data_IF_308328863371
#
_entry.id   IF_308328863371
#
_cell.length_a   1.000
_cell.length_b   1.000
_cell.length_c   1.000
_cell.angle_alpha   90.00
_cell.angle_beta   90.00
_cell.angle_gamma   90.00
#
_symmetry.space_group_name_H-M   'P 1'
#
loop_
_entity.id
_entity.type
_entity.pdbx_description
1 polymer ?
#
# COMPACT_ATOMS: atom_id res chain seq x y z
N UNK A 1 33.20 19.58 -14.88
CA UNK A 1 34.15 19.60 -13.50
C UNK A 1 33.24 20.02 -12.61
N UNK A 2 32.65 19.65 -12.08
CA UNK A 2 31.44 20.45 -10.65
C UNK A 2 32.29 20.19 -9.43
N UNK A 3 32.88 21.04 -8.78
CA UNK A 3 33.45 21.03 -7.62
C UNK A 3 32.78 20.84 -6.60
N UNK A 4 32.70 19.79 -5.77
CA UNK A 4 32.08 19.19 -4.46
C UNK A 4 32.27 20.39 -3.23
N UNK A 5 31.54 21.89 -3.26
CA UNK A 5 31.78 22.10 -2.10
C UNK A 5 31.73 21.20 -0.91
N UNK A 6 32.03 21.23 0.20
CA UNK A 6 32.01 20.55 1.23
C UNK A 6 30.83 21.42 2.58
N UNK A 7 29.83 20.52 2.39
CA UNK A 7 28.88 20.79 2.97
C UNK A 7 29.33 20.51 4.48
N UNK A 8 29.35 21.85 5.20
CA UNK A 8 28.90 21.71 6.81
C UNK A 8 28.34 20.84 7.62
N UNK A 9 28.55 19.56 8.24
CA UNK A 9 27.34 18.75 8.98
C UNK A 9 26.36 19.71 9.61
N UNK A 10 25.17 20.17 9.53
CA UNK A 10 24.33 20.76 9.70
C UNK A 10 23.70 19.33 11.01
N UNK A 11 24.03 20.28 12.48
CA UNK A 11 23.95 19.39 14.01
C UNK A 11 22.82 18.60 13.33
N UNK A 12 22.83 17.30 13.99
CA UNK A 12 22.13 16.13 13.66
C UNK A 12 20.98 16.33 14.88
N UNK A 13 19.60 16.63 14.64
CA UNK A 13 18.87 17.08 15.41
C UNK A 13 17.82 15.17 15.71
N UNK A 14 18.63 14.50 16.02
CA UNK A 14 17.71 13.39 16.46
C UNK A 14 17.02 12.14 16.04
N UNK A 15 17.62 12.12 14.12
CA UNK A 15 17.08 10.73 13.93
C UNK A 15 18.13 9.43 14.78
N UNK A 16 17.32 9.05 15.98
CA UNK A 16 17.67 7.75 16.40
C UNK A 16 17.96 6.37 15.25
N UNK A 17 19.27 6.23 15.05
CA UNK A 17 18.95 4.87 14.29
C UNK A 17 18.04 3.83 14.67
N UNK A 18 17.32 3.24 13.47
CA UNK A 18 16.07 2.47 13.56
C UNK A 18 16.47 1.60 14.82
N UNK A 19 15.53 1.40 15.50
CA UNK A 19 15.22 0.54 16.60
C UNK A 19 15.59 -1.11 16.36
N UNK A 20 16.07 -1.99 16.78
CA UNK A 20 16.31 -3.34 16.36
C UNK A 20 14.54 -3.82 16.38
N UNK A 21 14.01 -3.08 17.03
CA UNK A 21 12.45 -3.55 16.63
C UNK A 21 11.92 -3.25 15.15
N UNK A 22 12.30 -1.83 14.72
CA UNK A 22 12.24 -1.44 13.12
C UNK A 22 12.05 -2.67 12.11
N UNK A 23 13.77 -3.24 12.37
CA UNK A 23 14.09 -4.33 11.04
C UNK A 23 13.61 -5.55 11.68
N UNK A 24 12.55 -6.07 12.73
CA UNK A 24 12.26 -7.34 13.06
C UNK A 24 11.31 -7.64 11.96
N UNK A 25 11.60 -9.19 11.62
CA UNK A 25 10.45 -9.72 10.68
C UNK A 25 9.10 -9.84 11.03
N UNK A 26 8.12 -9.39 9.86
CA UNK A 26 7.17 -9.88 10.52
C UNK A 26 6.37 -10.94 10.88
N UNK A 27 5.31 -10.93 11.90
CA UNK A 27 4.67 -12.33 12.92
C UNK A 27 3.61 -12.31 11.62
N UNK A 28 2.87 -13.45 10.87
CA UNK A 28 1.85 -13.47 10.24
C UNK A 28 1.53 -14.87 10.85
N UNK A 29 -0.23 -14.44 11.18
CA UNK A 29 -1.33 -15.12 11.95
C UNK A 29 -1.41 -16.94 11.30
N UNK A 30 -1.18 -17.26 10.18
CA UNK A 30 -1.38 -18.60 9.31
C UNK A 30 0.26 -19.09 9.44
N UNK A 31 0.99 -19.26 10.28
CA UNK A 31 2.22 -19.61 9.99
C UNK A 31 2.12 -20.99 10.59
N UNK A 32 2.22 -22.20 10.00
CA UNK A 32 2.48 -23.53 10.01
C UNK A 32 3.70 -23.60 10.97
N UNK A 33 3.12 -24.82 11.99
CA UNK A 33 4.62 -24.77 13.13
C UNK A 33 5.58 -25.61 12.35
N UNK A 34 7.10 -24.79 13.06
CA UNK A 34 8.32 -25.32 12.16
C UNK A 34 8.33 -24.73 10.81
N UNK A 35 7.51 -23.82 10.53
CA UNK A 35 7.51 -22.99 9.39
C UNK A 35 8.61 -21.74 9.78
N UNK A 36 9.97 -21.89 9.07
CA UNK A 36 9.95 -20.34 8.93
C UNK A 36 10.37 -19.53 7.48
N UNK A 37 10.46 -18.53 8.21
CA UNK A 37 9.87 -17.04 7.16
C UNK A 37 10.87 -17.08 6.09
N UNK A 38 10.76 -17.12 4.58
CA UNK A 38 12.05 -16.81 3.87
C UNK A 38 12.08 -15.25 3.42
N UNK A 39 11.23 -15.00 2.70
CA UNK A 39 10.51 -13.76 2.30
C UNK A 39 8.80 -12.88 2.94
N UNK A 40 8.92 -12.34 2.83
CA UNK A 40 7.65 -11.02 2.93
C UNK A 40 7.80 -9.97 1.89
N UNK A 41 6.92 -10.16 1.19
CA UNK A 41 6.73 -9.23 0.79
C UNK A 41 5.14 -8.21 0.96
N UNK A 42 4.82 -7.16 1.17
CA UNK A 42 3.68 -6.49 1.24
C UNK A 42 3.49 -5.59 0.62
N UNK A 43 2.54 -5.17 -0.54
CA UNK A 43 2.62 -4.21 -1.12
C UNK A 43 1.05 -2.86 -0.81
N UNK A 44 1.50 -1.68 -0.43
CA UNK A 44 0.33 -0.97 0.18
C UNK A 44 0.12 -0.13 -0.97
N UNK A 45 -0.87 0.09 -1.34
CA UNK A 45 -1.71 0.92 -2.77
C UNK A 45 -2.85 2.18 -2.55
N UNK A 46 -2.53 3.30 -3.13
CA UNK A 46 -3.47 4.23 -2.99
C UNK A 46 -4.88 3.84 -2.80
N UNK A 47 -4.88 3.14 -4.29
CA UNK A 47 -6.64 2.50 -4.55
C UNK A 47 -6.86 1.00 -3.86
N UNK A 48 -6.48 1.03 -2.55
CA UNK A 48 -6.59 -0.45 -1.73
C UNK A 48 -6.31 -1.62 -2.76
N UNK A 49 -5.58 -1.72 -3.56
CA UNK A 49 -5.54 -3.08 -4.18
C UNK A 49 -4.05 -3.50 -3.47
N UNK A 50 -3.95 -3.81 -1.83
CA UNK A 50 -3.08 -3.93 -1.33
C UNK A 50 -3.08 -5.82 -1.50
N UNK A 51 -1.40 -6.09 -1.61
CA UNK A 51 -0.98 -7.53 -1.45
C UNK A 51 -0.02 -7.67 -0.98
N UNK A 52 -0.34 -9.27 -0.16
CA UNK A 52 0.75 -9.75 0.43
C UNK A 52 1.10 -11.04 -0.19
N UNK A 53 2.75 -11.09 -0.61
CA UNK A 53 3.02 -12.49 -0.59
C UNK A 53 4.38 -12.80 0.58
N UNK A 54 4.20 -13.83 0.59
CA UNK A 54 4.69 -15.28 1.83
C UNK A 54 5.48 -16.03 0.94
N UNK A 55 6.92 -16.52 1.73
CA UNK A 55 7.09 -17.67 1.17
C UNK A 55 8.02 -17.99 2.69
N UNK A 56 8.25 -19.80 2.65
CA UNK A 56 8.60 -19.99 3.98
C UNK A 56 9.10 -21.38 3.30
N UNK A 57 10.43 -21.86 4.74
CA UNK A 57 10.56 -22.82 4.45
C UNK A 57 9.49 -24.34 5.17
N UNK A 58 9.14 -24.99 4.16
CA UNK A 58 8.51 -26.17 4.60
C UNK A 58 8.89 -27.26 5.06
N UNK A 59 10.25 -27.52 5.14
CA UNK A 59 11.00 -28.82 4.71
C UNK A 59 10.81 -29.06 6.53
N UNK A 60 10.63 -28.61 7.85
CA UNK A 60 10.72 -28.42 8.76
C UNK A 60 9.24 -28.63 9.52
N UNK A 61 8.30 -28.77 8.83
CA UNK A 61 6.84 -28.04 9.05
C UNK A 61 6.55 -29.41 9.38
N UNK A 62 5.80 -29.84 10.59
CA UNK A 62 5.25 -30.94 11.10
C UNK A 62 4.26 -31.76 10.14
N UNK A 63 4.64 -32.69 9.87
CA UNK A 63 3.98 -33.36 9.08
C UNK A 63 3.98 -33.14 7.29
N UNK A 64 5.13 -32.50 7.22
CA UNK A 64 5.79 -32.05 6.18
C UNK A 64 5.09 -31.20 5.01
N UNK A 65 5.55 -31.04 3.93
CA UNK A 65 5.21 -29.82 3.30
C UNK A 65 3.52 -29.64 2.69
N UNK A 66 2.58 -31.21 2.47
CA UNK A 66 1.64 -31.20 2.28
C UNK A 66 1.01 -30.63 3.51
N UNK A 67 1.62 -31.19 4.42
CA UNK A 67 0.60 -30.60 5.85
C UNK A 67 0.58 -29.08 5.77
N UNK A 68 1.74 -28.68 5.66
CA UNK A 68 1.77 -27.27 5.37
C UNK A 68 0.79 -26.32 4.59
N UNK A 69 0.80 -27.02 3.28
CA UNK A 69 -0.19 -26.38 1.81
C UNK A 69 -1.55 -26.68 2.65
N UNK A 70 -2.29 -27.39 3.23
CA UNK A 70 -3.61 -27.65 3.75
C UNK A 70 -3.59 -27.05 4.87
N UNK A 71 -2.70 -26.64 5.41
CA UNK A 71 -3.24 -24.91 6.56
C UNK A 71 -3.21 -24.32 6.18
N UNK A 72 -3.21 -23.76 4.99
CA UNK A 72 -3.05 -22.14 3.86
C UNK A 72 -3.97 -22.65 3.36
N UNK A 73 -5.33 -23.03 3.52
CA UNK A 73 -6.08 -23.13 2.46
C UNK A 73 -6.80 -21.63 2.09
N UNK A 74 -7.53 -21.54 1.00
CA UNK A 74 -7.90 -20.35 -0.06
C UNK A 74 -8.79 -19.60 1.14
N UNK A 75 -8.85 -18.30 1.04
CA UNK A 75 -10.40 -17.88 2.10
C UNK A 75 -10.01 -17.74 3.92
N UNK A 76 -9.23 -18.36 4.33
CA UNK A 76 -8.56 -18.19 5.16
C UNK A 76 -7.81 -16.91 5.64
N UNK A 77 -8.31 -16.06 7.01
CA UNK A 77 -8.22 -15.10 7.55
C UNK A 77 -6.43 -14.88 7.44
N UNK A 78 -5.72 -13.91 6.88
CA UNK A 78 -4.24 -13.51 7.62
C UNK A 78 -4.37 -12.24 7.84
N UNK A 79 -3.69 -12.21 8.84
CA UNK A 79 -3.13 -10.93 9.61
C UNK A 79 -1.42 -10.73 9.24
N UNK A 80 -0.69 -9.71 8.95
CA UNK A 80 0.72 -9.64 9.15
C UNK A 80 0.74 -8.53 10.41
N UNK A 81 1.48 -8.93 11.29
CA UNK A 81 1.64 -7.72 12.23
C UNK A 81 2.81 -7.54 12.63
N UNK A 82 4.33 -6.51 12.78
CA UNK A 82 4.85 -5.88 12.85
C UNK A 82 5.07 -5.23 14.32
N UNK A 83 6.16 -5.13 15.05
CA UNK A 83 6.01 -4.53 16.26
C UNK A 83 5.58 -2.98 16.20
N UNK A 84 5.46 -2.24 15.69
CA UNK A 84 5.23 -1.33 15.13
C UNK A 84 3.16 -1.03 15.03
N UNK A 85 3.07 -2.42 15.27
CA UNK A 85 1.31 -2.24 14.81
C UNK A 85 1.24 -3.37 13.80
N UNK A 86 -0.55 -3.42 13.50
CA UNK A 86 -0.64 -4.21 11.77
C UNK A 86 -0.68 -3.64 10.98
N UNK A 87 -0.24 -4.28 10.30
CA UNK A 87 0.69 -4.28 8.24
C UNK A 87 -0.54 -4.16 7.81
N UNK A 88 -0.76 -5.44 7.49
CA UNK A 88 -2.11 -5.84 6.75
C UNK A 88 -3.33 -6.73 7.27
N UNK A 89 -3.91 -6.53 6.86
CA UNK A 89 -5.17 -7.88 6.82
C UNK A 89 -5.67 -8.24 5.83
N UNK A 90 -6.30 -9.46 5.43
CA UNK A 90 -6.41 -10.03 4.47
C UNK A 90 -6.66 -11.20 4.45
N UNK A 91 -7.33 -12.12 3.08
CA UNK A 91 -7.93 -13.38 3.16
C UNK A 91 -6.89 -14.02 1.96
N UNK A 92 -6.60 -15.08 2.16
CA UNK A 92 -4.97 -16.41 1.38
C UNK A 92 -6.17 -16.02 -0.25
N UNK A 93 -5.81 -15.73 -0.76
CA UNK A 93 -5.88 -16.24 -2.14
C UNK A 93 -5.61 -17.63 -2.84
N UNK A 94 -4.03 -17.91 -2.75
CA UNK A 94 -3.67 -18.93 -3.45
C UNK A 94 -2.67 -19.41 -2.44
N UNK A 95 -2.38 -20.64 -2.63
CA UNK A 95 -1.14 -21.06 -2.08
C UNK A 95 -0.49 -22.00 -2.76
N UNK A 96 0.99 -22.53 -2.43
CA UNK A 96 1.82 -23.51 -3.70
C UNK A 96 3.30 -24.00 -3.09
N UNK A 97 3.22 -24.89 -3.34
CA UNK A 97 4.82 -25.50 -3.01
C UNK A 97 5.93 -25.38 -4.12
N UNK A 98 7.22 -25.09 -3.96
CA UNK A 98 8.12 -25.27 -4.98
C UNK A 98 9.31 -25.63 -4.52
N UNK A 99 9.85 -27.25 -5.07
CA UNK A 99 10.82 -27.26 -4.67
C UNK A 99 12.25 -27.10 -5.67
N UNK A 100 13.33 -26.89 -4.83
CA UNK A 100 14.58 -26.73 -5.58
C UNK A 100 15.93 -27.29 -4.95
N UNK A 101 17.21 -26.89 -5.41
CA UNK A 101 18.00 -27.58 -4.53
C UNK A 101 18.19 -27.22 -3.33
N UNK A 102 17.64 -25.87 -2.75
CA UNK A 102 18.08 -25.24 -1.41
C UNK A 102 16.43 -25.79 -0.37
N UNK A 103 15.51 -26.70 -1.00
CA UNK A 103 14.04 -27.45 -0.37
C UNK A 103 13.07 -27.13 -0.69
N UNK A 104 12.31 -27.42 0.36
CA UNK A 104 10.65 -27.00 -0.25
C UNK A 104 10.31 -25.89 0.49
N UNK A 105 9.53 -24.72 -0.67
CA UNK A 105 9.14 -23.53 -0.21
C UNK A 105 7.55 -23.90 -0.51
N UNK A 106 6.91 -22.89 1.03
CA UNK A 106 5.44 -22.59 0.93
C UNK A 106 5.37 -21.58 0.32
N UNK A 107 4.45 -20.76 -0.65
CA UNK A 107 4.34 -19.60 -1.07
C UNK A 107 2.87 -19.20 -0.82
N UNK A 108 2.37 -18.14 -0.07
CA UNK A 108 0.89 -17.74 0.16
C UNK A 108 1.14 -16.28 -0.51
N UNK A 109 -0.23 -16.22 -1.30
CA UNK A 109 -0.72 -14.66 -1.56
C UNK A 109 -2.21 -14.69 -1.45
N UNK A 110 -2.35 -13.54 -0.70
CA UNK A 110 -3.20 -12.96 -0.08
C UNK A 110 -3.52 -11.53 -0.54
N UNK A 111 -4.94 -11.24 0.04
CA UNK A 111 -5.10 -9.52 -0.10
C UNK A 111 -5.94 -9.38 0.08
N UNK A 112 -6.36 -8.12 0.35
CA UNK A 112 -6.83 -7.03 1.91
C UNK A 112 -8.13 -7.41 1.80
N UNK A 113 -8.76 -7.28 2.93
CA UNK A 113 -10.33 -7.87 3.09
C UNK A 113 -11.19 -7.09 2.43
N UNK A 114 -10.91 -5.56 2.21
CA UNK A 114 -12.06 -5.02 1.85
C UNK A 114 -12.11 -5.06 -0.16
N UNK A 115 -10.53 -5.62 -0.77
CA UNK A 115 -11.38 -6.21 -1.86
C UNK A 115 -11.89 -7.27 -2.47
N UNK A 116 -12.33 -8.39 -1.53
CA UNK A 116 -12.90 -9.46 -1.47
C UNK A 116 -14.82 -8.86 -1.52
N UNK A 117 -15.12 -7.81 -0.95
CA UNK A 117 -16.51 -7.54 -0.58
C UNK A 117 -16.58 -6.67 -1.57
N UNK A 118 -15.98 -6.38 -2.71
CA UNK A 118 -16.14 -5.84 -3.77
C UNK A 118 -16.67 -6.04 -4.97
N UNK A 119 -16.60 -8.07 -4.95
CA UNK A 119 -16.77 -8.27 -6.49
C UNK A 119 -18.37 -8.76 -5.90
N UNK A 120 -19.03 -8.00 -7.21
CA UNK A 120 -20.79 -8.34 -6.69
C UNK A 120 -21.15 -8.84 -8.18
N UNK A 121 -20.97 -9.44 -8.96
CA UNK A 121 -21.75 -9.34 -10.66
C UNK A 121 -23.10 -9.71 -10.83
N UNK A 122 -23.70 -9.11 -9.91
CA UNK A 122 -24.87 -8.58 -10.06
C UNK A 122 -25.52 -7.36 -10.26
N UNK A 123 -26.04 -6.79 -11.20
CA UNK A 123 -26.42 -5.55 -11.63
C UNK A 123 -27.28 -4.71 -10.42
N UNK A 124 -26.86 -3.40 -10.03
CA UNK A 124 -27.60 -3.12 -9.00
C UNK A 124 -27.88 -1.56 -9.49
N UNK A 125 -29.43 -1.23 -9.30
CA UNK A 125 -29.86 -0.25 -9.79
C UNK A 125 -30.19 0.85 -8.80
N UNK A 126 -29.26 2.29 -8.34
CA UNK A 126 -29.69 3.33 -7.47
C UNK A 126 -30.81 4.16 -8.56
N UNK A 127 -31.83 4.72 -7.48
CA UNK A 127 -32.75 5.80 -7.73
C UNK A 127 -32.51 6.89 -7.02
N UNK A 128 -32.54 8.45 -7.67
CA UNK A 128 -32.30 9.88 -6.74
C UNK A 128 -30.77 9.63 -6.33
N UNK A 129 -29.84 9.43 -6.39
CA UNK A 129 -28.87 9.17 -6.22
C UNK A 129 -27.70 9.98 -6.91
N UNK A 130 -26.98 10.79 -6.23
CA UNK A 130 -25.85 11.75 -6.16
C UNK A 130 -24.56 10.65 -6.58
N UNK A 131 -23.79 11.34 -7.15
CA UNK A 131 -22.12 10.73 -6.82
C UNK A 131 -21.90 10.35 -5.70
N UNK A 132 -21.88 11.26 -4.72
CA UNK A 132 -21.64 11.27 -3.00
C UNK A 132 -22.49 9.95 -2.41
N UNK A 133 -23.60 10.05 -2.81
CA UNK A 133 -24.74 9.29 -2.37
C UNK A 133 -24.21 7.85 -2.45
N UNK A 134 -23.94 7.56 -3.60
CA UNK A 134 -23.61 6.51 -4.52
C UNK A 134 -22.29 5.53 -3.51
N UNK A 135 -21.26 6.73 -3.26
CA UNK A 135 -19.94 6.68 -2.91
C UNK A 135 -20.22 6.30 -1.17
N UNK A 136 -21.25 6.56 -0.97
CA UNK A 136 -21.76 6.84 0.86
C UNK A 136 -22.19 5.28 1.14
N UNK A 137 -23.27 4.82 0.03
CA UNK A 137 -23.80 3.49 -0.41
C UNK A 137 -23.07 2.40 -0.60
N UNK A 138 -21.74 2.71 -1.27
CA UNK A 138 -21.14 1.39 -1.72
C UNK A 138 -20.07 1.32 -0.12
N UNK A 139 -19.60 2.36 -0.13
CA UNK A 139 -18.86 2.41 1.28
C UNK A 139 -19.60 1.65 2.41
N UNK A 140 -21.06 1.88 2.56
CA UNK A 140 -21.86 0.87 3.54
C UNK A 140 -22.12 -0.42 3.09
N UNK A 141 -22.42 -0.89 1.92
CA UNK A 141 -22.54 -2.18 1.30
C UNK A 141 -20.76 -2.88 1.66
N UNK A 142 -19.82 -2.47 1.71
CA UNK A 142 -18.26 -2.35 1.83
C UNK A 142 -17.91 -2.72 3.38
N UNK A 143 -18.74 -2.34 3.94
CA UNK A 143 -18.84 -2.18 5.67
C UNK A 143 -17.38 -1.02 6.17
N UNK A 144 -17.24 -0.10 5.22
CA UNK A 144 -16.27 1.05 5.47
C UNK A 144 -16.85 2.22 5.87
N UNK A 145 -16.55 3.04 6.52
CA UNK A 145 -16.50 4.31 6.90
C UNK A 145 -16.39 5.10 5.75
N UNK A 146 -17.36 6.44 4.92
CA UNK A 146 -17.45 6.94 3.83
C UNK A 146 -16.40 8.31 4.39
N UNK A 147 -15.96 8.47 3.65
CA UNK A 147 -15.52 9.99 3.83
C UNK A 147 -15.06 10.70 2.67
N UNK A 148 -16.60 11.45 1.88
CA UNK A 148 -17.33 11.81 0.90
C UNK A 148 -17.70 13.26 0.96
N UNK A 149 -16.78 13.72 -0.35
CA UNK A 149 -17.16 15.31 -0.53
C UNK A 149 -18.78 15.55 -1.27
N UNK A 150 -19.67 16.16 -0.59
CA UNK A 150 -20.78 16.36 -1.27
C UNK A 150 -21.14 16.49 -2.98
N UNK A 151 -21.76 15.97 -3.70
CA UNK A 151 -22.01 16.06 -4.99
C UNK A 151 -23.13 16.81 -5.00
N UNK A 152 -23.51 17.81 -6.23
CA UNK A 152 -25.00 18.47 -6.26
C UNK A 152 -25.91 17.85 -7.08
N UNK A 153 -25.11 17.33 -8.27
CA UNK A 153 -26.11 16.44 -9.40
C UNK A 153 -26.71 14.82 -9.02
N UNK A 154 -27.88 15.16 -9.13
CA UNK A 154 -28.71 13.94 -8.69
C UNK A 154 -29.42 13.16 -9.86
N UNK A 155 -28.86 12.02 -10.10
CA UNK A 155 -29.43 11.44 -11.24
C UNK A 155 -31.02 10.45 -10.91
N UNK A 156 -31.56 10.33 -11.91
CA UNK A 156 -32.87 9.80 -11.69
C UNK A 156 -32.77 8.37 -11.40
N UNK A 157 -31.94 7.81 -12.19
CA UNK A 157 -31.37 6.23 -12.04
C UNK A 157 -29.81 6.17 -12.62
N UNK A 158 -28.92 5.15 -11.76
CA UNK A 158 -27.86 5.34 -12.14
C UNK A 158 -27.76 3.74 -11.86
N UNK A 159 -27.16 2.63 -12.75
CA UNK A 159 -27.39 0.88 -13.10
C UNK A 159 -25.04 0.86 -13.08
N UNK A 160 -25.67 0.27 -11.80
CA UNK A 160 -23.61 -0.59 -11.38
C UNK A 160 -23.88 -1.90 -12.35
N UNK A 161 -22.99 -1.96 -12.85
CA UNK A 161 -22.53 -3.41 -13.88
C UNK A 161 -20.90 -3.89 -13.38
N UNK A 162 -21.12 -4.85 -12.68
CA UNK A 162 -19.84 -5.51 -12.57
C UNK A 162 -19.21 -4.64 -10.47
N UNK A 163 -17.70 -4.84 -10.41
CA UNK A 163 -17.66 -4.43 -9.51
C UNK A 163 -17.98 -3.03 -9.08
N UNK A 164 -18.09 -2.65 -7.65
CA UNK A 164 -18.47 -1.83 -7.08
C UNK A 164 -17.41 -0.74 -6.95
N UNK A 165 -16.12 -1.12 -6.47
CA UNK A 165 -15.19 -0.26 -6.68
C UNK A 165 -14.80 0.59 -8.35
N UNK A 166 -14.67 -0.33 -8.96
CA UNK A 166 -14.23 -0.25 -10.63
C UNK A 166 -15.94 1.28 -10.81
N UNK A 167 -16.96 0.95 -10.64
CA UNK A 167 -17.69 1.42 -10.74
C UNK A 167 -17.92 3.11 -9.90
N UNK A 168 -17.14 3.19 -8.91
CA UNK A 168 -17.19 4.40 -7.92
C UNK A 168 -15.90 5.09 -8.50
N UNK A 169 -14.73 4.31 -9.28
CA UNK A 169 -13.27 5.06 -9.80
C UNK A 169 -14.43 5.60 -11.57
N UNK A 170 -14.70 4.88 -11.87
CA UNK A 170 -15.46 5.47 -13.35
C UNK A 170 -16.45 6.60 -13.07
N UNK A 171 -16.63 6.76 -12.05
CA UNK A 171 -17.68 7.71 -11.22
C UNK A 171 -16.62 8.96 -10.97
N UNK A 172 -15.79 8.87 -9.92
CA UNK A 172 -15.06 9.97 -9.59
C UNK A 172 -14.00 10.26 -10.65
N UNK A 173 -13.47 9.61 -11.70
CA UNK A 173 -13.00 10.16 -13.24
C UNK A 173 -14.07 11.10 -13.77
N UNK A 174 -15.16 11.06 -14.12
CA UNK A 174 -15.89 11.64 -14.75
C UNK A 174 -16.34 13.31 -13.97
N UNK A 175 -16.01 13.24 -12.61
CA UNK A 175 -16.47 14.23 -12.18
C UNK A 175 -15.00 15.06 -11.79
N UNK A 176 -13.88 14.92 -11.69
CA UNK A 176 -12.87 14.95 -11.44
C UNK A 176 -12.15 14.77 -9.96
N UNK A 177 -12.91 13.95 -9.50
CA UNK A 177 -13.13 13.27 -7.90
C UNK A 177 -12.02 12.23 -8.16
N UNK A 178 -11.16 12.14 -7.07
CA UNK A 178 -10.24 10.70 -6.89
C UNK A 178 -10.96 9.85 -5.71
N UNK A 179 -10.92 8.88 -5.70
CA UNK A 179 -11.27 7.37 -5.00
C UNK A 179 -9.96 7.03 -4.34
N UNK A 180 -10.20 7.03 -2.99
CA UNK A 180 -9.13 6.07 -2.62
C UNK A 180 -9.66 5.18 -1.18
N UNK A 181 -8.58 3.80 -0.75
CA UNK A 181 -9.24 3.14 -0.09
C UNK A 181 -7.99 2.80 1.10
N UNK A 182 -8.59 2.89 2.49
CA UNK A 182 -7.27 2.90 3.05
C UNK A 182 -8.44 1.78 4.22
N UNK A 183 -7.79 1.30 5.13
CA UNK A 183 -7.96 0.20 6.20
C UNK A 183 -9.34 0.56 7.10
N UNK A 184 -10.60 0.53 6.99
CA UNK A 184 -11.94 0.61 7.21
C UNK A 184 -12.55 1.43 6.83
N UNK A 185 -11.66 2.73 6.05
CA UNK A 185 -12.34 4.12 5.31
C UNK A 185 -12.37 4.13 3.53
N UNK A 186 -13.24 4.52 2.82
CA UNK A 186 -13.45 5.21 1.65
C UNK A 186 -13.51 6.18 1.31
N UNK A 187 -12.34 6.84 0.96
CA UNK A 187 -12.28 8.65 0.15
C UNK A 187 -12.68 8.67 -0.69
N UNK A 188 -13.96 10.06 -1.22
CA UNK A 188 -14.38 10.16 -2.53
C UNK A 188 -14.80 11.59 -2.41
N UNK A 189 -13.46 12.73 -3.28
CA UNK A 189 -13.48 13.88 -3.43
C UNK A 189 -12.63 14.02 -4.43
N UNK A 190 -12.99 15.38 -4.60
CA UNK A 190 -11.74 16.51 -5.47
C UNK A 190 -10.74 16.25 -4.95
N UNK A 191 -10.04 16.47 -3.88
CA UNK A 191 -9.05 16.39 -3.49
C UNK A 191 -8.83 15.20 -2.44
N UNK A 192 -7.82 13.90 -2.60
CA UNK A 192 -7.38 13.04 -1.33
C UNK A 192 -7.11 13.84 -0.25
N UNK A 193 -7.26 13.19 0.76
CA UNK A 193 -7.36 13.77 2.41
C UNK A 193 -6.06 13.91 2.61
N UNK A 194 -5.33 14.95 3.45
CA UNK A 194 -4.12 14.88 3.96
C UNK A 194 -3.94 13.85 4.83
N UNK A 195 -3.03 13.57 5.17
CA UNK A 195 -2.69 12.45 6.03
C UNK A 195 -2.77 12.53 7.45
N UNK A 196 -3.58 13.74 7.64
CA UNK A 196 -4.08 14.01 9.09
C UNK A 196 -5.75 13.87 9.29
N UNK A 197 -6.69 13.66 8.20
CA UNK A 197 -7.69 13.40 8.24
C UNK A 197 -8.34 11.91 8.54
N UNK A 198 -6.76 11.25 7.73
CA UNK A 198 -7.00 9.73 8.10
C UNK A 198 -7.24 9.01 9.62
N UNK A 199 -8.12 8.56 10.22
CA UNK A 199 -8.45 7.98 11.46
C UNK A 199 -7.60 6.92 11.96
N UNK A 200 -6.75 6.66 12.68
CA UNK A 200 -5.57 5.80 13.04
C UNK A 200 -4.35 5.69 12.12
N UNK A 201 -3.96 6.58 10.85
CA UNK A 201 -2.69 6.48 10.63
C UNK A 201 -1.76 7.87 11.19
N UNK A 202 -0.95 7.37 11.43
CA UNK A 202 0.11 8.52 12.38
C UNK A 202 0.11 9.44 11.07
N UNK A 203 0.04 10.44 11.89
CA UNK A 203 -0.13 11.86 10.68
C UNK A 203 1.53 12.07 10.32
N UNK A 204 1.84 10.79 9.52
CA UNK A 204 3.54 10.98 9.17
C UNK A 204 3.97 11.88 8.25
N UNK A 205 4.44 12.87 8.05
CA UNK A 205 4.77 13.70 6.86
C UNK A 205 6.09 13.22 6.74
N UNK A 206 6.37 11.93 5.45
CA UNK A 206 7.89 11.41 4.97
C UNK A 206 9.00 12.69 4.98
N UNK A 207 9.88 12.93 5.82
CA UNK A 207 10.93 13.63 5.09
C UNK A 207 11.93 12.79 3.98
N UNK A 208 12.34 12.62 3.22
CA UNK A 208 13.32 11.82 2.15
C UNK A 208 14.31 13.07 2.38
N UNK A 209 16.06 12.54 3.06
CA UNK A 209 17.01 13.41 3.01
C UNK A 209 18.10 12.76 2.23
N UNK A 210 18.57 13.09 1.58
CA UNK A 210 19.98 12.16 1.28
C UNK A 210 20.80 12.19 2.49
N UNK A 211 20.70 10.95 3.16
CA UNK A 211 21.04 10.31 4.02
C UNK A 211 21.80 8.95 4.33
N UNK A 212 21.98 8.08 5.20
CA UNK A 212 22.65 6.72 4.84
C UNK A 212 21.71 5.64 5.14
N UNK A 213 20.01 5.91 5.20
CA UNK A 213 19.15 5.19 5.31
C UNK A 213 18.41 5.14 3.34
N UNK A 214 18.96 5.74 2.82
CA UNK A 214 18.67 6.21 1.41
C UNK A 214 19.92 5.05 0.38
N UNK A 215 19.27 3.87 0.18
CA UNK A 215 20.09 2.81 -0.68
C UNK A 215 19.88 3.08 -2.14
N UNK A 216 18.83 4.15 -2.78
CA UNK A 216 18.34 4.30 -4.15
C UNK A 216 17.48 5.50 -4.50
N UNK A 217 17.41 6.35 -4.73
CA UNK A 217 16.83 7.37 -5.24
C UNK A 217 16.50 7.61 -7.18
N UNK A 218 15.36 7.30 -7.24
CA UNK A 218 14.93 7.79 -8.73
C UNK A 218 13.93 9.07 -9.13
N UNK A 219 14.82 9.78 -9.91
CA UNK A 219 13.52 10.90 -10.27
C UNK A 219 13.10 10.48 -11.80
N UNK A 220 11.76 10.99 -11.73
CA UNK A 220 11.14 10.91 -14.08
C UNK A 220 10.43 12.34 -13.63
N UNK A 221 10.40 12.32 -14.96
CA UNK A 221 9.20 13.12 -15.20
C UNK A 221 8.68 12.67 -16.52
N UNK A 222 7.17 12.92 -16.09
CA UNK A 222 6.25 11.53 -16.55
C UNK A 222 5.03 12.43 -17.62
N UNK A 223 5.02 12.41 -18.60
CA UNK A 223 4.02 13.21 -19.66
C UNK A 223 2.99 13.02 -19.31
N UNK A 224 2.15 14.14 -18.73
CA UNK A 224 0.85 14.42 -18.54
C UNK A 224 0.16 14.19 -17.42
N UNK A 225 1.81 13.45 -16.11
CA UNK A 225 1.53 13.13 -14.80
C UNK A 225 2.41 13.88 -13.72
N UNK A 226 3.35 15.14 -14.22
CA UNK A 226 4.13 16.00 -13.22
C UNK A 226 5.66 15.01 -13.21
N UNK A 227 6.12 15.16 -12.26
CA UNK A 227 7.46 14.47 -11.29
C UNK A 227 6.84 13.75 -10.63
N UNK A 228 8.00 12.69 -10.59
CA UNK A 228 7.82 11.25 -9.41
C UNK A 228 8.62 10.79 -9.69
N UNK A 229 8.78 9.64 -8.93
CA UNK A 229 9.80 8.43 -9.23
C UNK A 229 9.76 7.48 -7.90
N UNK A 230 10.94 7.01 -7.81
CA UNK A 230 10.85 6.20 -6.59
C UNK A 230 12.08 6.28 -5.52
N UNK A 231 11.78 5.87 -4.54
CA UNK A 231 13.40 5.60 -3.56
C UNK A 231 13.18 4.12 -2.80
N UNK A 232 14.45 3.70 -2.69
CA UNK A 232 14.64 2.63 -1.70
C UNK A 232 15.41 2.93 -0.39
N UNK A 233 14.77 2.67 0.77
CA UNK A 233 15.06 2.86 2.00
C UNK A 233 15.43 1.72 2.53
N UNK A 234 16.49 1.98 3.59
CA UNK A 234 16.26 1.10 5.03
C UNK A 234 15.09 1.01 5.77
N UNK A 235 14.28 -0.64 6.04
CA UNK A 235 13.25 -0.79 6.20
C UNK A 235 12.60 0.08 7.37
N UNK A 236 11.20 0.71 7.25
CA UNK A 236 10.57 1.12 7.28
C UNK A 236 8.98 1.24 7.17
N UNK A 237 8.48 1.15 8.21
CA UNK A 237 7.05 0.24 8.22
C UNK A 237 5.94 1.16 8.42
N UNK A 238 6.83 2.48 8.85
CA UNK A 238 5.88 4.23 8.23
C UNK A 238 5.29 3.89 7.20
N UNK A 239 6.17 3.99 6.38
CA UNK A 239 5.81 4.14 4.94
C UNK A 239 4.41 3.68 4.64
N UNK A 240 3.74 5.09 4.43
CA UNK A 240 1.95 4.56 3.50
C UNK A 240 1.92 5.21 2.72
N UNK A 241 0.96 4.42 1.43
CA UNK A 241 -0.20 5.71 0.55
C UNK A 241 -0.19 6.47 1.10
N UNK A 242 -0.77 7.88 0.04
CA UNK A 242 -1.61 8.91 0.12
C UNK A 242 -0.46 10.23 1.32
N UNK A 243 0.49 9.65 1.82
CA UNK A 243 1.58 10.18 2.54
C UNK A 243 2.24 11.35 2.19
N UNK A 244 2.29 12.70 2.51
CA UNK A 244 3.11 13.66 1.99
C UNK A 244 4.59 13.20 1.91
N UNK A 245 5.20 13.86 0.86
CA UNK A 245 6.55 13.65 0.94
C UNK A 245 7.15 14.92 0.65
N UNK A 246 7.93 15.22 1.71
CA UNK A 246 9.28 16.31 1.49
C UNK A 246 10.31 15.99 0.92
N UNK A 247 10.80 16.10 -0.22
CA UNK A 247 12.44 15.69 -0.90
C UNK A 247 12.95 16.83 -0.60
N UNK A 248 13.94 16.90 0.29
CA UNK A 248 14.75 17.63 0.31
C UNK A 248 16.47 17.25 0.51
N UNK A 249 16.88 18.49 -0.20
CA UNK A 249 18.59 17.94 -0.15
C UNK A 249 19.08 17.50 -1.20
N UNK A 250 18.10 17.22 -1.79
CA UNK A 250 18.88 16.34 -3.25
C UNK A 250 19.03 17.20 -4.85
N UNK A 251 18.97 18.76 -4.24
CA UNK A 251 18.92 19.73 -5.51
C UNK A 251 17.66 19.96 -6.46
N UNK A 252 17.89 21.42 -7.26
CA UNK A 252 16.77 21.48 -7.72
C UNK A 252 17.04 21.03 -9.58
N UNK A 253 16.27 20.44 -9.90
CA UNK A 253 14.45 20.39 -9.90
C UNK A 253 14.02 19.34 -8.59
N UNK A 254 14.58 18.37 -7.96
CA UNK A 254 14.40 17.21 -7.54
C UNK A 254 13.35 17.71 -6.31
N UNK A 255 13.65 18.93 -5.35
CA UNK A 255 13.33 19.14 -4.18
C UNK A 255 12.15 19.32 -3.93
N UNK A 256 11.19 18.99 -3.47
CA UNK A 256 9.77 19.52 -2.93
C UNK A 256 9.11 18.85 -2.63
N UNK A 257 7.84 18.79 -2.98
CA UNK A 257 6.41 18.32 -2.41
C UNK A 257 5.96 17.16 -3.03
N UNK A 258 6.29 16.05 -2.62
CA UNK A 258 5.40 14.70 -3.48
C UNK A 258 3.99 14.01 -2.84
N UNK A 259 3.39 13.18 -2.96
CA UNK A 259 2.62 12.11 -2.13
C UNK A 259 3.06 10.53 -2.56
N UNK A 260 2.97 9.76 -1.73
CA UNK A 260 3.26 8.39 -1.71
C UNK A 260 2.22 7.84 -2.54
N UNK A 261 2.46 7.18 -3.58
CA UNK A 261 1.86 5.92 -4.33
C UNK A 261 1.33 5.26 -3.75
N UNK A 262 2.68 4.34 -3.69
CA UNK A 262 2.86 2.99 -3.48
C UNK A 262 3.94 2.77 -2.54
N UNK A 263 3.97 1.94 -1.71
CA UNK A 263 4.56 1.57 -0.07
C UNK A 263 5.12 -0.05 -0.53
N UNK A 264 6.14 -0.36 -1.22
CA UNK A 264 6.33 -1.56 -1.25
C UNK A 264 7.65 -2.38 0.30
N UNK A 265 7.23 -3.33 1.13
CA UNK A 265 7.73 -3.78 2.16
C UNK A 265 8.28 -4.58 2.15
N UNK A 266 9.77 -4.96 1.61
CA UNK A 266 10.12 -6.62 1.62
C UNK A 266 11.24 -6.90 2.78
N UNK A 267 10.72 -8.11 3.29
CA UNK A 267 12.17 -8.90 3.96
C UNK A 267 12.41 -10.08 3.93
N UNK A 268 13.81 -10.21 3.27
CA UNK A 268 14.23 -11.14 2.84
C UNK A 268 15.52 -11.37 4.05
N UNK A 269 16.70 -12.63 3.01
CA UNK A 269 17.74 -12.44 3.41
C UNK A 269 18.39 -11.68 3.70
N UNK A 270 18.42 -10.43 3.00
CA UNK A 270 19.04 -9.03 2.05
C UNK A 270 18.74 -8.29 3.53
N UNK A 271 17.70 -8.35 4.45
CA UNK A 271 17.19 -7.40 5.37
C UNK A 271 16.32 -6.96 5.02
N UNK A 272 15.49 -5.57 5.73
CA UNK A 272 14.53 -4.78 5.46
C UNK A 272 14.09 -4.33 4.95
N UNK A 273 13.77 -3.58 3.38
CA UNK A 273 14.06 -2.67 2.91
C UNK A 273 11.90 -2.33 2.91
N UNK A 274 12.57 -1.21 2.18
CA UNK A 274 11.12 -0.43 2.09
C UNK A 274 11.19 0.45 0.19
N UNK A 275 10.59 -0.04 -0.69
CA UNK A 275 10.51 0.86 -1.67
C UNK A 275 9.03 2.02 -2.16
N UNK A 276 9.42 3.17 -1.72
CA UNK A 276 8.38 3.97 -1.78
C UNK A 276 7.92 4.58 -3.41
N UNK A 277 7.15 4.40 -4.40
CA UNK A 277 6.61 5.09 -5.33
C UNK A 277 5.97 6.42 -5.24
N UNK A 278 6.38 7.61 -6.10
CA UNK A 278 6.21 9.31 -5.15
C UNK A 278 5.91 9.87 -6.48
N UNK A 279 4.27 10.52 -6.27
CA UNK A 279 4.08 11.57 -7.35
C UNK A 279 4.24 12.87 -6.76
N UNK A 280 4.04 13.99 -7.93
CA UNK A 280 4.17 15.37 -7.25
C UNK A 280 2.45 15.90 -7.19
N UNK A 281 2.42 16.37 -6.00
CA UNK A 281 0.68 16.39 -5.47
C UNK A 281 -0.24 16.89 -6.27
N UNK A 282 0.65 17.19 -7.71
CA UNK A 282 -0.60 17.99 -9.28
C UNK A 282 -1.02 16.79 -9.74
N UNK A 283 -0.66 15.40 -9.39
CA UNK A 283 -0.17 13.96 -10.27
C UNK A 283 -1.35 13.52 -10.38
N UNK A 284 -1.84 12.88 -10.75
CA UNK A 284 -3.24 11.39 -10.79
C UNK A 284 -2.28 10.35 -10.72
N UNK A 285 -2.93 9.92 -9.41
CA UNK A 285 -2.06 8.92 -8.69
C UNK A 285 -2.44 7.36 -9.44
N UNK A 286 -3.64 7.45 -9.71
CA UNK A 286 -4.21 5.97 -10.27
C UNK A 286 -3.58 5.53 -11.84
N UNK A 287 -3.40 6.77 -13.04
CA UNK A 287 -2.71 6.61 -14.30
C UNK A 287 -1.08 5.77 -14.06
N UNK A 288 -0.82 5.73 -12.49
CA UNK A 288 0.57 5.14 -12.53
C UNK A 288 0.78 4.12 -12.14
N UNK A 289 1.08 3.45 -13.46
CA UNK A 289 1.23 1.77 -13.31
C UNK A 289 3.32 1.73 -13.62
N UNK A 290 3.44 1.34 -12.17
CA UNK A 290 5.01 1.66 -12.11
C UNK A 290 5.92 0.41 -12.95
N UNK A 291 6.24 0.50 -13.68
CA UNK A 291 7.08 -0.54 -14.06
C UNK A 291 8.78 -0.81 -13.49
#
# INVERSE_FOLDING_TARGET
>A
MIEITELVPATSSGLRAPSRELLAPPVCSVLPAGAALLSCELLLTADGSDRLELSFSADEVQGGPSAALDACSAGVELTLGHPCGALFRGSLQASGLKWDRGGTALFLTARADHLQVGESPDPHTYYQHSDSELAEAIASELGLRALVEPTEEVFERVVRRGDRLDFLRERARKIGFELALLPGELFFSSKLPRCEEISGLPAARGVLRRDERLLEFRFRELSGLGRGGHFEVQGDPGWRPLQELDVTGMGDPLDGRYRVARARHCWDQLGYRTRVDYLETSGDLESWSGE
#
